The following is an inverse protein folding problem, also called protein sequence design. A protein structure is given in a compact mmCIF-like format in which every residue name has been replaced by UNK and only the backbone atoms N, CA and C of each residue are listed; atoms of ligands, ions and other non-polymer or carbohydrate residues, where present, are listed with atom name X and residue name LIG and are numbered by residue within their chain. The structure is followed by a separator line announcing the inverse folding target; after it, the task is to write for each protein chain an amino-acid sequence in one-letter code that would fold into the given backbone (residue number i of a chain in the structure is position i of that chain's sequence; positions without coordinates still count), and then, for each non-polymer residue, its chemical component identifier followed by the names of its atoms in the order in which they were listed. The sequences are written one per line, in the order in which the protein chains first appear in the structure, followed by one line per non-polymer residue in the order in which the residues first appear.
data_IF_812132316807
#
_entry.id   IF_812132316807
#
_cell.length_a   1.000
_cell.length_b   1.000
_cell.length_c   1.000
_cell.angle_alpha   90.00
_cell.angle_beta   90.00
_cell.angle_gamma   90.00
#
_symmetry.space_group_name_H-M   'P 1'
#
loop_
_entity.id
_entity.type
_entity.pdbx_description
1 polymer ?
#
# COMPACT_ATOMS: atom_id res chain seq x y z
N UNK A 1 2.47 -29.54 6.52
CA UNK A 1 2.57 -28.74 5.00
C UNK A 1 1.46 -27.87 4.90
N UNK A 2 1.75 -26.37 5.03
CA UNK A 2 0.72 -25.61 4.72
C UNK A 2 0.41 -24.68 5.55
N UNK A 3 0.33 -24.29 6.65
CA UNK A 3 -0.05 -23.35 7.53
C UNK A 3 0.87 -21.86 7.21
N UNK A 4 2.10 -21.90 7.26
CA UNK A 4 2.85 -20.79 7.37
C UNK A 4 2.92 -19.41 5.78
N UNK A 5 2.52 -19.84 5.06
CA UNK A 5 1.56 -18.71 3.86
C UNK A 5 0.62 -17.77 4.21
N UNK A 6 -0.51 -18.39 5.24
CA UNK A 6 -1.38 -17.65 5.15
C UNK A 6 -1.71 -15.85 5.58
N UNK A 7 -0.84 -15.33 6.21
CA UNK A 7 -1.05 -13.94 6.67
C UNK A 7 -0.01 -12.89 5.92
N UNK A 8 -0.26 -11.85 4.50
CA UNK A 8 0.00 -10.73 4.20
C UNK A 8 -0.12 -10.05 5.88
N UNK A 9 0.77 -9.97 6.10
CA UNK A 9 1.19 -8.89 7.34
C UNK A 9 1.98 -7.58 6.53
N UNK A 10 1.25 -6.12 6.89
CA UNK A 10 1.44 -5.07 6.31
C UNK A 10 2.93 -4.26 5.93
N UNK A 11 3.82 -5.35 6.34
CA UNK A 11 5.46 -5.61 6.28
C UNK A 11 5.94 -6.20 5.03
N UNK A 12 5.00 -7.83 5.16
CA UNK A 12 5.47 -8.40 3.39
C UNK A 12 4.73 -7.95 2.41
N UNK A 13 3.33 -7.22 2.69
CA UNK A 13 2.85 -6.32 1.68
C UNK A 13 3.73 -5.15 0.97
N UNK A 14 3.88 -4.39 1.77
CA UNK A 14 5.07 -3.20 1.37
C UNK A 14 5.92 -3.82 0.90
N UNK A 15 6.93 -4.70 1.26
CA UNK A 15 7.87 -5.16 0.60
C UNK A 15 7.81 -5.76 -0.79
N UNK A 16 6.40 -6.59 -1.13
CA UNK A 16 6.04 -7.04 -2.44
C UNK A 16 5.90 -5.88 -3.04
N UNK A 17 4.78 -5.12 -2.84
CA UNK A 17 4.79 -3.39 -3.66
C UNK A 17 5.93 -2.80 -3.83
N UNK A 18 6.51 -2.68 -3.12
CA UNK A 18 7.98 -1.52 -3.52
C UNK A 18 8.80 -2.79 -4.32
N UNK A 19 9.24 -4.04 -4.50
CA UNK A 19 9.94 -4.97 -5.54
C UNK A 19 9.30 -4.84 -7.03
N UNK A 20 7.98 -4.80 -6.56
CA UNK A 20 7.02 -4.37 -8.41
C UNK A 20 7.49 -3.04 -8.68
N UNK A 21 7.13 -2.24 -7.93
CA UNK A 21 7.13 -0.57 -8.08
C UNK A 21 8.92 -0.68 -9.06
N UNK A 22 9.45 -1.02 -8.44
CA UNK A 22 11.47 -0.87 -8.66
C UNK A 22 11.08 -1.78 -9.86
N UNK A 23 9.99 -2.52 -10.60
CA UNK A 23 10.58 -3.31 -11.48
C UNK A 23 11.61 -4.61 -11.11
N UNK A 24 11.70 -5.07 -9.97
CA UNK A 24 12.39 -6.09 -9.40
C UNK A 24 11.81 -7.81 -9.44
N UNK A 25 10.64 -7.56 -9.32
CA UNK A 25 9.46 -8.74 -9.56
C UNK A 25 8.17 -7.95 -10.49
N UNK A 26 7.53 -8.94 -11.20
CA UNK A 26 5.87 -7.74 -11.74
C UNK A 26 4.93 -8.76 -10.96
N UNK A 27 3.93 -8.49 -11.20
CA UNK A 27 2.42 -8.84 -10.74
C UNK A 27 2.29 -10.16 -11.21
N UNK A 28 3.00 -11.05 -12.31
CA UNK A 28 2.34 -11.68 -12.97
C UNK A 28 3.67 -13.22 -12.11
N UNK A 29 4.60 -12.54 -11.73
CA UNK A 29 5.62 -13.60 -11.28
C UNK A 29 5.29 -13.97 -9.48
N UNK A 30 5.09 -12.57 -9.34
CA UNK A 30 4.57 -12.48 -7.94
C UNK A 30 3.79 -13.60 -7.08
N UNK A 31 2.58 -13.23 -8.32
CA UNK A 31 1.05 -14.03 -8.34
C UNK A 31 1.44 -15.39 -8.39
N UNK A 32 2.33 -16.47 -8.97
CA UNK A 32 2.43 -17.37 -9.38
C UNK A 32 3.45 -17.74 -7.91
N UNK A 33 4.56 -17.25 -7.32
CA UNK A 33 5.29 -17.20 -6.44
C UNK A 33 5.01 -17.57 -5.03
N UNK A 34 3.58 -16.22 -4.86
CA UNK A 34 2.68 -16.37 -3.71
C UNK A 34 1.02 -16.80 -3.70
N UNK A 35 0.87 -17.12 -4.56
CA UNK A 35 -0.61 -18.08 -4.81
C UNK A 35 -1.23 -17.05 -4.22
N UNK A 36 -1.12 -15.92 -5.27
CA UNK A 36 -2.05 -14.80 -4.87
C UNK A 36 -2.61 -14.12 -6.55
N UNK A 37 -3.97 -13.78 -6.11
CA UNK A 37 -4.68 -12.98 -7.47
C UNK A 37 -3.88 -12.25 -8.15
N UNK A 38 -3.42 -11.90 -9.40
CA UNK A 38 -3.17 -10.63 -10.30
C UNK A 38 -4.50 -9.62 -9.45
N UNK A 39 -5.31 -9.44 -9.56
CA UNK A 39 -6.01 -8.03 -9.32
C UNK A 39 -5.60 -8.35 -7.70
N UNK A 40 -5.63 -9.14 -6.90
CA UNK A 40 -5.26 -8.50 -5.72
C UNK A 40 -4.25 -7.80 -5.10
N UNK A 41 -2.94 -7.86 -5.62
CA UNK A 41 -1.45 -7.80 -5.98
C UNK A 41 -1.88 -6.18 -6.55
N UNK A 42 -2.43 -6.35 -8.18
CA UNK A 42 -2.32 -4.86 -8.38
C UNK A 42 -3.28 -3.83 -7.61
N UNK A 43 -4.59 -4.09 -7.18
CA UNK A 43 -4.91 -3.70 -6.08
C UNK A 43 -4.12 -2.75 -4.73
N UNK A 44 -3.27 -3.91 -4.54
CA UNK A 44 -2.08 -3.23 -3.63
C UNK A 44 -1.32 -2.25 -3.89
N UNK A 45 -1.17 -2.45 -5.51
CA UNK A 45 0.24 -1.59 -6.15
C UNK A 45 -0.56 -0.27 -5.95
N UNK A 46 -1.90 -0.05 -6.16
CA UNK A 46 -2.78 1.08 -6.60
C UNK A 46 -2.60 1.70 -5.31
N UNK A 47 -3.26 1.06 -4.18
CA UNK A 47 -3.52 1.65 -3.15
C UNK A 47 -2.14 2.01 -2.32
N UNK A 48 -1.08 2.01 -2.54
CA UNK A 48 0.44 2.54 -2.44
C UNK A 48 0.27 3.41 -3.08
N UNK A 49 0.37 3.65 -4.45
CA UNK A 49 0.54 4.49 -5.12
C UNK A 49 -0.49 6.37 -4.51
N UNK A 50 -1.86 5.58 -4.49
CA UNK A 50 -2.66 6.73 -3.62
C UNK A 50 -2.23 7.49 -2.39
N UNK A 51 -1.85 6.09 -1.65
CA UNK A 51 -1.37 6.49 -0.10
C UNK A 51 0.44 7.71 -0.06
N UNK A 52 1.21 7.37 -1.64
CA UNK A 52 2.34 8.23 -2.00
C UNK A 52 1.91 9.28 -2.41
N UNK A 53 0.99 9.44 -3.31
CA UNK A 53 0.64 10.75 -3.78
C UNK A 53 -0.14 11.78 -2.74
N UNK A 54 -1.27 10.90 -2.04
CA UNK A 54 -1.47 11.87 -0.89
C UNK A 54 -0.37 12.23 -0.05
N UNK A 55 0.34 11.35 0.11
CA UNK A 55 1.44 11.74 1.62
C UNK A 55 2.25 13.17 1.02
N UNK A 56 2.41 12.91 -0.25
CA UNK A 56 3.43 14.59 -1.33
C UNK A 56 2.15 15.67 -1.48
N UNK A 57 1.51 15.27 -1.64
CA UNK A 57 0.20 16.44 -1.75
C UNK A 57 0.01 16.61 -0.78
N UNK A 58 -0.07 16.24 0.62
CA UNK A 58 -0.38 16.85 2.27
C UNK A 58 0.30 17.91 2.66
N UNK A 59 0.26 19.19 3.13
CA UNK A 59 1.05 20.64 2.76
C UNK A 59 0.71 20.07 4.54
N UNK A 60 1.81 19.95 5.63
CA UNK A 60 2.34 19.64 6.62
C UNK A 60 1.31 21.00 7.49
N UNK A 61 0.96 22.32 7.47
CA UNK A 61 0.67 23.18 7.72
C UNK A 61 -1.09 23.09 7.45
N UNK A 62 -1.71 22.92 6.23
CA UNK A 62 -2.92 22.34 5.78
C UNK A 62 -3.70 21.38 6.46
N UNK A 63 -2.97 19.92 7.19
CA UNK A 63 -3.13 19.17 7.67
C UNK A 63 -3.52 19.80 9.04
N UNK A 64 -2.84 20.40 9.71
CA UNK A 64 -2.85 21.03 10.81
C UNK A 64 -3.94 22.21 11.61
N UNK A 65 -4.04 22.90 10.16
CA UNK A 65 -5.42 24.14 9.89
C UNK A 65 -6.80 23.19 10.42
N UNK A 66 -6.91 21.75 9.00
CA UNK A 66 -8.17 20.72 8.92
C UNK A 66 -8.11 20.61 10.55
N UNK A 67 -7.54 19.82 11.34
CA UNK A 67 -7.74 19.79 12.49
C UNK A 67 -8.11 20.58 13.45
N UNK A 68 -7.34 21.83 13.40
CA UNK A 68 -7.67 22.51 14.07
C UNK A 68 -9.49 23.43 13.89
N UNK A 69 -9.78 23.32 12.64
CA UNK A 69 -11.16 23.48 12.08
C UNK A 69 -12.21 22.77 12.72
N UNK A 70 -12.00 20.89 12.76
CA UNK A 70 -12.56 20.06 13.13
C UNK A 70 -13.41 19.89 15.00
N UNK A 71 -11.74 20.73 15.71
CA UNK A 71 -12.07 20.85 17.16
C UNK A 71 -12.52 21.86 17.49
N UNK A 72 -12.90 23.12 16.62
CA UNK A 72 -13.80 24.38 17.04
C UNK A 72 -15.10 24.15 15.97
N UNK A 73 -15.60 23.23 14.91
CA UNK A 73 -16.95 22.84 14.51
C UNK A 73 -17.19 21.74 15.96
N UNK A 74 -16.73 21.35 16.92
CA UNK A 74 -17.06 20.60 17.80
C UNK A 74 -17.53 21.09 19.19
#
# INVERSE_FOLDING_TARGET
MDDNIKRWTAKRKSALVIEIIQGKTTVAEASRTYDLAPSEIEYWVDDARKGMENALRANPLDVRQEYEKQLRDL
#
